data_IF_598465592958
#
_entry.id   IF_598465592958
#
_cell.length_a   1.000
_cell.length_b   1.000
_cell.length_c   1.000
_cell.angle_alpha   90.00
_cell.angle_beta   90.00
_cell.angle_gamma   90.00
#
_symmetry.space_group_name_H-M   'P 1'
#
loop_
_entity.id
_entity.type
_entity.pdbx_description
1 polymer ?
#
# COMPACT_ATOMS: atom_id res chain seq x y z
N UNK A 1 25.75 15.39 -4.88
CA UNK A 1 26.40 16.77 -4.39
C UNK A 1 25.48 17.83 -5.04
N UNK A 2 25.38 18.80 -4.24
CA UNK A 2 25.15 20.35 -4.60
C UNK A 2 26.09 21.28 -4.82
N UNK A 3 26.22 22.04 -5.76
CA UNK A 3 27.11 22.90 -5.52
C UNK A 3 26.16 24.48 -5.58
N UNK A 4 26.43 25.59 -4.80
CA UNK A 4 25.80 26.69 -4.50
C UNK A 4 24.26 26.54 -4.80
N UNK A 5 23.78 24.85 -4.24
CA UNK A 5 22.06 24.42 -3.80
C UNK A 5 21.64 24.11 -5.13
N UNK A 6 22.59 24.10 -6.33
CA UNK A 6 22.23 23.32 -7.96
C UNK A 6 22.81 21.60 -7.77
N UNK A 7 22.35 21.21 -8.25
CA UNK A 7 22.55 19.78 -8.49
C UNK A 7 23.96 19.54 -9.52
N UNK A 8 25.00 19.16 -9.35
CA UNK A 8 25.81 18.40 -10.41
C UNK A 8 26.16 17.73 -10.40
N UNK A 9 26.04 16.38 -9.44
CA UNK A 9 26.57 15.14 -9.68
C UNK A 9 25.79 14.16 -8.55
N UNK A 10 26.17 12.72 -8.91
CA UNK A 10 25.42 11.83 -7.93
C UNK A 10 26.83 10.70 -8.11
N UNK A 11 27.27 10.17 -6.90
CA UNK A 11 28.55 9.67 -6.10
C UNK A 11 27.72 8.57 -6.00
N UNK A 12 28.48 7.62 -6.80
CA UNK A 12 28.79 5.68 -6.22
C UNK A 12 28.85 5.54 -4.03
N UNK A 13 28.28 4.61 -3.86
CA UNK A 13 28.89 4.38 -2.14
C UNK A 13 30.56 4.59 -2.17
N UNK A 14 30.36 4.66 -1.22
CA UNK A 14 31.98 4.76 -1.41
C UNK A 14 33.01 6.03 -0.86
N UNK A 15 33.94 6.13 -0.18
CA UNK A 15 34.88 7.44 -0.24
C UNK A 15 34.79 9.21 -1.40
N UNK A 16 34.03 9.46 -1.43
CA UNK A 16 33.88 11.23 -2.23
C UNK A 16 34.39 12.13 -1.69
N UNK A 17 35.37 12.70 -2.56
CA UNK A 17 35.84 14.07 -2.04
C UNK A 17 34.80 14.99 -2.45
N UNK A 18 34.46 16.21 -2.01
CA UNK A 18 33.72 17.01 -1.97
C UNK A 18 34.10 18.39 -1.61
N UNK A 19 34.03 19.65 -2.33
CA UNK A 19 34.62 20.83 -1.78
C UNK A 19 33.74 21.21 -0.45
N UNK A 20 34.16 21.83 0.53
CA UNK A 20 33.97 22.12 1.90
C UNK A 20 32.39 23.24 1.91
N UNK A 21 31.99 23.60 2.41
CA UNK A 21 30.85 24.02 3.00
C UNK A 21 31.52 25.76 2.95
N UNK A 22 31.16 26.93 2.41
CA UNK A 22 29.79 26.89 2.00
C UNK A 22 29.28 26.78 0.00
N UNK A 23 30.53 26.16 -0.12
CA UNK A 23 30.80 26.13 -1.55
C UNK A 23 29.83 24.88 -1.99
N UNK A 24 30.06 23.13 -1.45
CA UNK A 24 29.26 22.15 -1.70
C UNK A 24 28.66 21.56 -0.42
N UNK A 25 27.11 21.19 -0.79
CA UNK A 25 26.78 20.50 0.42
C UNK A 25 26.18 19.21 -0.36
N UNK A 26 26.22 17.85 0.42
CA UNK A 26 25.68 16.69 0.03
C UNK A 26 24.78 16.14 0.92
N UNK A 27 24.04 15.18 -0.20
CA UNK A 27 22.92 14.23 0.39
C UNK A 27 23.03 13.22 0.21
N UNK A 28 22.80 12.46 1.30
CA UNK A 28 22.68 11.18 1.50
C UNK A 28 21.92 10.21 1.73
N UNK A 29 20.92 10.18 0.45
CA UNK A 29 19.47 9.19 1.03
C UNK A 29 20.31 7.89 1.37
N UNK A 30 19.31 7.33 2.06
CA UNK A 30 19.53 5.80 2.01
C UNK A 30 18.64 4.77 0.99
N UNK A 31 19.74 4.89 0.13
CA UNK A 31 19.08 4.00 -1.24
C UNK A 31 19.29 2.50 -0.98
N UNK A 32 19.60 1.61 -0.45
CA UNK A 32 19.66 0.38 0.04
C UNK A 32 18.35 -0.27 0.93
N UNK A 33 18.12 1.06 1.96
CA UNK A 33 17.10 0.93 2.90
C UNK A 33 15.60 0.41 2.26
N UNK A 34 14.88 -0.49 2.64
CA UNK A 34 13.62 -0.94 2.07
C UNK A 34 12.64 -0.28 3.27
N UNK A 35 11.47 0.95 2.78
CA UNK A 35 11.20 1.85 3.77
C UNK A 35 9.59 0.93 3.56
N UNK A 36 8.70 1.24 4.68
CA UNK A 36 7.65 0.71 5.02
C UNK A 36 7.01 1.90 4.90
N UNK A 37 5.61 1.40 4.48
CA UNK A 37 4.33 2.49 5.01
C UNK A 37 3.29 1.72 5.09
N UNK A 38 2.53 1.87 6.41
CA UNK A 38 1.65 1.18 6.58
C UNK A 38 0.27 2.22 6.76
N UNK A 39 -0.84 1.91 5.76
CA UNK A 39 -1.99 2.40 5.24
C UNK A 39 -3.47 1.91 6.06
N UNK A 40 -3.91 2.31 6.69
CA UNK A 40 -5.19 1.99 7.45
C UNK A 40 -5.33 1.59 9.06
N UNK A 41 -4.28 1.32 9.45
CA UNK A 41 -3.08 1.46 10.29
C UNK A 41 -1.80 2.34 11.54
N UNK A 42 -2.10 2.49 11.88
CA UNK A 42 -0.75 2.63 13.13
C UNK A 42 -0.16 1.54 14.15
N UNK A 43 1.04 1.28 13.34
CA UNK A 43 1.81 0.33 14.56
C UNK A 43 2.71 0.98 15.67
N UNK A 44 2.96 0.69 17.39
CA UNK A 44 3.18 1.43 18.24
C UNK A 44 4.53 1.71 17.96
N UNK A 45 5.35 1.61 17.25
CA UNK A 45 6.55 2.00 16.30
C UNK A 45 6.63 3.52 15.61
N UNK A 46 5.57 4.20 15.62
CA UNK A 46 5.58 5.11 15.04
C UNK A 46 4.79 6.36 15.62
N UNK A 47 3.84 5.97 16.51
CA UNK A 47 2.97 6.62 18.00
C UNK A 47 4.14 6.49 19.00
N UNK A 48 4.65 7.13 19.11
CA UNK A 48 5.44 7.18 20.17
C UNK A 48 5.00 7.07 21.84
N UNK A 49 3.58 6.31 21.93
CA UNK A 49 3.07 6.15 23.45
C UNK A 49 2.98 4.70 23.59
N UNK A 50 2.90 4.27 24.65
CA UNK A 50 3.37 3.36 25.37
C UNK A 50 1.90 2.47 25.65
N UNK A 51 1.08 2.74 25.08
CA UNK A 51 -0.04 1.84 24.49
C UNK A 51 -0.29 1.22 23.89
N UNK A 52 0.16 -0.71 24.37
CA UNK A 52 0.24 -1.25 23.22
C UNK A 52 -1.06 -1.75 22.39
N UNK A 53 -1.38 -1.32 21.60
CA UNK A 53 -2.22 -1.40 20.61
C UNK A 53 -2.10 -0.89 18.81
N UNK A 54 -2.56 -1.87 18.24
CA UNK A 54 -2.47 -1.07 16.69
C UNK A 54 -3.49 0.32 16.98
N UNK A 55 -3.63 0.96 16.15
CA UNK A 55 -4.37 1.91 16.14
C UNK A 55 -5.19 2.08 14.68
N UNK A 56 -6.81 1.40 14.50
CA UNK A 56 -7.31 1.36 13.12
C UNK A 56 -7.37 3.15 12.92
N UNK A 57 -7.21 3.14 11.57
CA UNK A 57 -7.92 4.74 10.86
C UNK A 57 -8.61 4.82 10.05
N UNK A 58 -9.97 4.21 10.29
CA UNK A 58 -10.98 3.93 9.42
C UNK A 58 -11.54 4.96 7.93
N UNK A 59 -10.88 6.65 8.09
CA UNK A 59 -10.53 6.95 7.32
C UNK A 59 -9.60 6.79 5.63
N UNK A 60 -8.76 5.76 6.20
CA UNK A 60 -7.89 5.39 5.26
C UNK A 60 -8.19 3.71 4.66
N UNK A 61 -9.08 3.39 5.62
CA UNK A 61 -8.96 1.81 5.47
C UNK A 61 -10.34 0.99 5.05
N UNK A 62 -11.34 1.83 5.36
CA UNK A 62 -12.43 1.83 4.66
C UNK A 62 -12.61 2.03 3.19
N UNK A 63 -12.86 1.22 2.43
CA UNK A 63 -13.12 1.00 0.92
C UNK A 63 -14.78 0.46 0.89
N UNK A 64 -15.04 1.05 -1.01
CA UNK A 64 -16.45 0.41 -1.46
C UNK A 64 -16.01 -1.06 -2.42
N UNK A 65 -16.38 -1.80 -2.65
CA UNK A 65 -16.02 -2.87 -3.39
C UNK A 65 -16.56 -2.57 -4.57
N UNK A 66 -16.63 -3.84 -5.57
CA UNK A 66 -17.50 -3.09 -6.78
C UNK A 66 -18.75 -4.06 -6.44
N UNK A 67 -18.93 -4.69 -5.93
CA UNK A 67 -20.67 -5.15 -5.54
C UNK A 67 -21.25 -4.38 -4.28
N UNK A 68 -20.98 -3.09 -4.21
CA UNK A 68 -21.41 -2.28 -2.96
C UNK A 68 -21.74 -2.92 -1.78
N UNK A 69 -20.41 -3.91 -1.31
CA UNK A 69 -20.12 -3.88 0.24
C UNK A 69 -18.76 -2.84 0.79
N UNK A 70 -19.01 -2.42 2.03
CA UNK A 70 -17.91 -1.87 2.38
C UNK A 70 -16.90 -3.06 3.58
N UNK A 71 -15.44 -3.08 2.66
CA UNK A 71 -14.65 -3.64 3.75
C UNK A 71 -13.33 -2.55 4.07
N UNK A 72 -13.07 -3.35 5.21
CA UNK A 72 -12.07 -2.30 5.86
C UNK A 72 -10.78 -3.43 5.69
N UNK A 73 -9.65 -2.54 5.28
CA UNK A 73 -8.22 -2.77 4.36
C UNK A 73 -7.28 -2.69 4.77
N UNK A 74 -6.54 -2.88 5.67
CA UNK A 74 -5.13 -2.66 6.23
C UNK A 74 -4.23 -2.83 5.01
N UNK A 75 -2.96 -2.49 4.83
CA UNK A 75 -1.87 -3.05 3.87
C UNK A 75 -0.62 -1.99 4.30
N UNK A 76 0.44 -2.85 4.18
CA UNK A 76 2.11 -1.79 4.20
C UNK A 76 2.35 -1.83 2.77
N UNK A 77 3.21 -1.06 2.59
CA UNK A 77 3.63 -0.66 0.76
C UNK A 77 5.20 -0.93 1.71
N UNK A 78 5.91 -1.55 0.77
CA UNK A 78 7.46 -1.50 0.79
C UNK A 78 7.89 -1.26 -0.83
N UNK A 79 8.82 -0.07 -0.19
CA UNK A 79 9.50 1.02 -1.26
C UNK A 79 10.87 0.82 -1.33
N UNK A 80 11.65 1.44 -2.13
CA UNK A 80 13.28 1.65 -2.37
C UNK A 80 13.45 2.98 -3.04
N UNK A 81 14.61 3.51 -2.51
CA UNK A 81 14.54 4.94 -3.74
C UNK A 81 16.35 4.35 -4.73
N UNK A 82 15.12 4.48 -5.85
CA UNK A 82 15.74 3.95 -7.24
C UNK A 82 17.10 5.11 -7.92
N UNK A 83 16.49 6.21 -7.95
CA UNK A 83 17.19 7.26 -8.01
C UNK A 83 17.17 8.25 -7.25
N UNK A 84 18.36 8.66 -6.64
CA UNK A 84 18.54 9.68 -5.71
C UNK A 84 18.01 10.99 -5.78
N UNK A 85 18.46 12.02 -7.12
CA UNK A 85 18.29 12.62 -7.96
C UNK A 85 16.88 13.07 -7.82
N UNK A 86 15.88 12.16 -8.55
CA UNK A 86 14.61 12.57 -8.50
C UNK A 86 13.97 12.32 -7.23
N UNK A 87 14.33 11.75 -6.42
CA UNK A 87 13.85 11.37 -5.46
C UNK A 87 14.08 12.69 -4.34
N UNK A 88 14.93 13.40 -4.58
CA UNK A 88 15.43 14.57 -3.57
C UNK A 88 14.97 16.04 -4.35
N UNK A 89 14.84 16.02 -5.58
CA UNK A 89 14.65 17.05 -6.21
C UNK A 89 13.40 17.07 -7.22
N UNK A 90 12.79 16.20 -7.49
CA UNK A 90 11.59 16.17 -8.25
C UNK A 90 9.99 16.23 -7.82
N UNK A 91 10.55 15.91 -5.91
CA UNK A 91 8.72 15.69 -5.47
C UNK A 91 9.39 16.42 -3.82
N UNK A 92 8.24 17.36 -3.61
CA UNK A 92 8.56 18.09 -2.05
C UNK A 92 8.30 17.57 -1.14
N UNK A 93 7.29 16.61 -1.21
CA UNK A 93 7.02 15.45 -0.21
C UNK A 93 7.10 13.84 -0.74
N UNK A 94 7.88 12.96 -0.84
CA UNK A 94 7.87 11.97 -1.59
C UNK A 94 6.70 10.40 -0.55
N UNK A 95 7.52 10.82 0.62
CA UNK A 95 6.42 9.86 1.81
C UNK A 95 4.85 10.08 1.59
N UNK A 96 4.34 11.53 1.20
CA UNK A 96 3.29 12.00 0.98
C UNK A 96 2.72 11.52 -0.30
N UNK A 97 3.20 11.86 -1.05
CA UNK A 97 2.93 10.84 -2.16
C UNK A 97 3.22 9.41 -2.62
N UNK A 98 3.53 8.79 -2.15
CA UNK A 98 3.68 7.14 -2.05
C UNK A 98 2.37 6.70 -1.35
N UNK A 99 2.00 7.59 0.17
CA UNK A 99 0.94 7.52 0.71
C UNK A 99 -0.30 7.50 -0.36
N UNK A 100 -0.33 8.72 -0.82
CA UNK A 100 -1.49 8.93 -1.81
C UNK A 100 -2.02 8.01 -3.00
N UNK A 101 -0.63 7.87 -3.73
CA UNK A 101 -0.40 7.09 -4.42
C UNK A 101 -1.17 5.46 -4.07
N UNK A 102 -0.72 5.06 -3.18
CA UNK A 102 -1.22 3.39 -2.80
C UNK A 102 -2.47 3.94 -1.88
N UNK A 103 -3.15 4.60 -1.45
CA UNK A 103 -4.38 5.01 -0.99
C UNK A 103 -5.85 4.85 -2.46
N UNK A 104 -5.00 5.59 -3.37
CA UNK A 104 -5.42 5.67 -4.98
C UNK A 104 -5.65 4.29 -5.72
N UNK A 105 -4.37 3.45 -5.57
CA UNK A 105 -4.36 2.75 -6.57
C UNK A 105 -5.33 1.62 -5.71
N UNK A 106 -5.13 1.63 -4.28
CA UNK A 106 -5.72 0.07 -3.25
C UNK A 106 -7.64 0.11 -3.59
N UNK A 107 -7.91 1.40 -3.53
CA UNK A 107 -9.45 1.99 -3.55
C UNK A 107 -9.83 1.51 -5.32
N UNK A 108 -8.70 1.69 -6.43
CA UNK A 108 -9.11 1.67 -7.82
C UNK A 108 -9.13 -0.23 -7.76
N UNK A 109 -8.30 -0.66 -7.12
CA UNK A 109 -8.90 -1.89 -7.28
C UNK A 109 -9.62 -2.92 -6.33
N UNK A 110 -9.86 -2.40 -5.47
CA UNK A 110 -11.06 -2.80 -4.95
C UNK A 110 -12.29 -2.41 -5.38
N UNK A 111 -12.54 -1.06 -5.89
CA UNK A 111 -13.64 -0.59 -6.64
C UNK A 111 -14.26 -1.41 -7.73
N UNK A 112 -13.08 -2.48 -8.34
CA UNK A 112 -13.51 -3.70 -9.39
C UNK A 112 -13.47 -4.91 -9.01
N UNK A 113 -13.46 -4.61 -7.51
CA UNK A 113 -13.13 -6.47 -7.33
C UNK A 113 -14.35 -6.34 -6.45
N UNK A 114 -14.65 -8.15 -6.46
CA UNK A 114 -16.22 -8.57 -5.55
C UNK A 114 -15.67 -9.10 -3.98
N UNK A 115 -16.13 -8.86 -3.00
CA UNK A 115 -15.86 -8.78 -1.28
C UNK A 115 -15.39 -10.37 -1.56
N UNK A 116 -15.97 -11.26 -2.10
CA UNK A 116 -15.43 -12.43 -1.74
C UNK A 116 -13.64 -13.15 -2.22
N UNK A 117 -13.78 -12.46 -3.58
CA UNK A 117 -12.35 -12.53 -4.15
C UNK A 117 -11.27 -11.68 -2.82
N UNK A 118 -12.19 -10.50 -2.33
CA UNK A 118 -11.06 -9.29 -1.52
C UNK A 118 -10.64 -10.67 0.17
N UNK A 119 -11.40 -11.11 0.27
CA UNK A 119 -11.63 -11.97 1.62
C UNK A 119 -11.02 -13.57 1.46
N UNK A 120 -10.42 -14.29 0.54
CA UNK A 120 -10.21 -15.56 -0.15
C UNK A 120 -8.80 -15.47 -0.75
N UNK A 121 -8.82 -16.31 -2.24
CA UNK A 121 -7.81 -16.33 -2.99
C UNK A 121 -7.24 -14.61 -4.01
N UNK A 122 -7.75 -14.30 -3.91
CA UNK A 122 -8.10 -12.68 -4.64
C UNK A 122 -6.85 -11.87 -4.08
N UNK A 123 -6.21 -12.32 -2.91
CA UNK A 123 -5.89 -11.08 -2.31
C UNK A 123 -4.52 -10.95 -2.56
N UNK A 124 -3.42 -12.04 -3.45
CA UNK A 124 -2.23 -12.08 -3.89
C UNK A 124 -2.40 -11.36 -5.20
N UNK A 125 -3.59 -11.57 -6.29
CA UNK A 125 -4.03 -10.62 -7.56
C UNK A 125 -3.77 -9.18 -6.91
N UNK A 126 -4.66 -8.93 -6.05
CA UNK A 126 -5.11 -7.93 -5.87
C UNK A 126 -3.97 -6.73 -5.30
N UNK A 127 -2.91 -7.18 -4.46
CA UNK A 127 -1.58 -7.00 -4.35
C UNK A 127 -0.77 -6.34 -5.06
N UNK A 128 -0.33 -7.70 -6.43
CA UNK A 128 0.29 -7.20 -7.60
C UNK A 128 -0.90 -5.92 -8.68
N UNK A 129 -1.41 -6.55 -8.67
CA UNK A 129 -2.45 -4.90 -9.50
C UNK A 129 -2.33 -3.66 -8.55
N UNK A 130 -2.61 -3.95 -7.36
CA UNK A 130 -2.04 -2.54 -6.73
C UNK A 130 -0.62 -1.96 -6.83
N UNK A 131 0.08 -3.13 -6.60
CA UNK A 131 1.60 -2.57 -7.20
C UNK A 131 1.91 -1.87 -8.35
N UNK A 132 1.31 -2.32 -9.32
CA UNK A 132 1.24 -2.06 -10.77
C UNK A 132 0.85 -0.64 -10.82
N UNK A 133 -0.48 -0.50 -10.35
CA UNK A 133 -0.80 0.99 -10.62
C UNK A 133 0.33 1.84 -9.88
N UNK A 134 0.52 1.75 -8.60
CA UNK A 134 1.27 2.81 -7.51
C UNK A 134 2.52 2.92 -8.21
N UNK A 135 3.43 1.89 -8.93
CA UNK A 135 4.29 2.24 -9.77
C UNK A 135 4.29 3.02 -10.64
N UNK A 136 3.04 3.02 -11.38
CA UNK A 136 2.61 3.82 -12.78
C UNK A 136 2.33 5.04 -12.52
N UNK A 137 1.89 5.63 -11.23
CA UNK A 137 1.60 6.67 -10.61
C UNK A 137 2.84 7.50 -10.06
N UNK A 138 3.97 6.61 -9.62
CA UNK A 138 5.59 7.07 -9.05
C UNK A 138 6.09 7.40 -10.55
N UNK A 139 6.11 6.32 -11.36
CA UNK A 139 6.77 6.55 -12.63
C UNK A 139 6.08 7.86 -13.34
N UNK A 140 5.30 7.96 -13.36
CA UNK A 140 4.26 9.36 -14.09
C UNK A 140 5.15 10.74 -13.38
N UNK A 141 5.09 10.67 -12.24
CA UNK A 141 5.72 11.95 -11.13
C UNK A 141 6.96 11.82 -11.43
N UNK A 142 8.39 10.95 -11.96
CA UNK A 142 9.08 10.62 -11.91
C UNK A 142 9.78 10.74 -10.87
N UNK A 143 8.92 10.59 -9.84
CA UNK A 143 9.84 10.04 -8.19
C UNK A 143 10.78 9.42 -7.58
N UNK A 144 11.84 8.70 -8.76
CA UNK A 144 12.37 8.06 -8.51
C UNK A 144 12.56 6.58 -7.68
N UNK A 145 11.30 6.13 -7.12
CA UNK A 145 10.80 5.54 -5.93
C UNK A 145 10.84 3.97 -7.00
N UNK A 146 10.90 2.95 -6.09
CA UNK A 146 10.36 1.46 -6.55
C UNK A 146 9.70 0.86 -5.68
N UNK A 147 8.32 0.56 -5.85
CA UNK A 147 7.76 -0.10 -5.19
C UNK A 147 7.84 -1.67 -5.41
N UNK A 148 8.77 -2.43 -3.93
CA UNK A 148 9.04 -3.92 -4.21
C UNK A 148 8.09 -4.85 -3.90
N UNK A 149 6.89 -4.54 -2.99
CA UNK A 149 5.85 -5.14 -2.71
C UNK A 149 4.76 -4.08 -1.67
N UNK A 150 3.84 -4.96 -2.28
CA UNK A 150 2.82 -4.70 -1.57
C UNK A 150 1.58 -5.69 -0.63
N UNK A 151 1.64 -5.38 0.58
CA UNK A 151 1.19 -6.56 1.50
C UNK A 151 0.10 -6.29 2.23
N UNK A 152 -0.94 -6.84 2.39
CA UNK A 152 -2.21 -6.63 2.85
C UNK A 152 -2.37 -7.23 4.43
N UNK A 153 -2.55 -6.85 5.27
CA UNK A 153 -2.39 -7.25 6.37
C UNK A 153 -3.39 -7.73 7.42
N UNK A 154 -4.93 -7.51 7.01
CA UNK A 154 -6.32 -6.76 7.69
C UNK A 154 -7.31 -7.11 5.89
N UNK A 155 -8.16 -7.90 6.00
CA UNK A 155 -9.04 -7.32 5.28
C UNK A 155 -10.63 -8.10 5.77
N UNK A 156 -11.48 -7.12 6.11
CA UNK A 156 -12.89 -7.91 6.78
C UNK A 156 -13.77 -6.71 6.62
N UNK A 157 -14.72 -7.35 6.62
CA UNK A 157 -16.15 -6.68 6.76
C UNK A 157 -16.15 -5.69 8.25
N UNK A 158 -16.36 -4.20 7.68
CA UNK A 158 -16.25 -3.29 9.26
C UNK A 158 -17.47 -4.13 10.62
N UNK A 159 -17.37 -3.80 11.84
CA UNK A 159 -17.58 -4.68 12.85
C UNK A 159 -19.03 -4.83 12.90
N UNK A 160 -19.31 -3.33 12.60
CA UNK A 160 -20.60 -3.44 13.06
C UNK A 160 -21.63 -4.34 12.21
N UNK A 161 -21.39 -4.99 11.32
CA UNK A 161 -21.69 -5.65 10.04
C UNK A 161 -21.70 -6.87 9.67
N UNK A 162 -20.16 -7.80 10.71
CA UNK A 162 -19.86 -8.80 10.66
C UNK A 162 -20.82 -9.96 11.12
N UNK A 163 -21.87 -9.86 12.40
CA UNK A 163 -22.78 -10.91 11.82
C UNK A 163 -23.35 -11.05 10.93
N UNK A 164 -24.30 -9.97 10.50
CA UNK A 164 -25.21 -9.95 9.21
C UNK A 164 -24.07 -10.38 7.94
N UNK A 165 -23.11 -10.21 7.93
CA UNK A 165 -22.36 -10.96 6.53
C UNK A 165 -21.98 -12.35 7.16
N UNK A 166 -21.74 -12.96 8.32
CA UNK A 166 -21.70 -14.19 8.65
C UNK A 166 -23.46 -14.90 8.16
N UNK A 167 -24.16 -14.28 8.28
CA UNK A 167 -25.50 -14.80 8.30
C UNK A 167 -26.07 -15.18 6.91
N UNK A 168 -25.43 -13.99 5.66
CA UNK A 168 -25.59 -13.96 4.40
C UNK A 168 -24.55 -15.08 4.01
N UNK A 169 -23.46 -15.29 4.39
CA UNK A 169 -22.80 -16.65 4.09
C UNK A 169 -22.93 -17.62 4.64
N UNK A 170 -23.70 -17.94 5.73
CA UNK A 170 -24.25 -19.28 5.74
C UNK A 170 -25.25 -20.03 4.81
N UNK A 171 -26.13 -18.70 4.52
CA UNK A 171 -27.57 -18.77 4.11
C UNK A 171 -26.86 -19.24 2.31
N UNK A 172 -26.18 -18.77 1.87
CA UNK A 172 -25.28 -18.89 0.82
C UNK A 172 -24.90 -19.94 0.51
N UNK A 173 -23.81 -20.81 1.58
CA UNK A 173 -24.06 -22.09 2.16
C UNK A 173 -24.61 -23.44 2.14
N UNK A 174 -26.05 -22.90 2.50
CA UNK A 174 -26.70 -23.62 2.81
C UNK A 174 -27.55 -23.92 1.38
N UNK A 175 -27.38 -22.71 0.58
CA UNK A 175 -28.39 -22.79 -0.61
C UNK A 175 -27.61 -23.62 -1.61
N UNK A 176 -26.20 -23.18 -1.93
CA UNK A 176 -25.52 -24.49 -2.48
C UNK A 176 -25.17 -25.72 -2.40
N UNK A 177 -24.86 -26.02 -1.01
CA UNK A 177 -25.30 -27.65 -0.59
C UNK A 177 -26.93 -28.24 -0.60
N UNK A 178 -28.18 -27.03 -0.73
CA UNK A 178 -29.14 -28.02 -1.24
C UNK A 178 -29.21 -28.00 -2.72
N UNK A 179 -28.39 -26.89 -3.50
CA UNK A 179 -28.54 -27.32 -4.73
C UNK A 179 -27.72 -28.41 -5.54
N UNK A 180 -26.50 -28.85 -4.91
CA UNK A 180 -25.99 -30.14 -4.92
C UNK A 180 -26.72 -31.16 -4.99
N UNK A 181 -27.42 -31.22 -3.31
CA UNK A 181 -27.55 -32.30 -3.03
C UNK A 181 -28.84 -32.53 -4.32
N UNK A 182 -29.65 -31.31 -4.81
CA UNK A 182 -30.68 -31.35 -5.82
C UNK A 182 -29.79 -32.39 -7.16
N UNK A 183 -29.25 -31.64 -7.77
CA UNK A 183 -28.26 -32.00 -8.82
C UNK A 183 -27.50 -33.38 -8.58
N UNK A 184 -27.14 -33.91 -7.59
CA UNK A 184 -26.96 -35.37 -7.28
C UNK A 184 -28.36 -36.40 -7.10
N UNK A 185 -29.34 -36.08 -6.85
CA UNK A 185 -30.98 -36.82 -6.95
C UNK A 185 -30.83 -36.67 -8.66
N UNK A 186 -30.76 -35.55 -9.07
CA UNK A 186 -31.39 -35.47 -10.78
C UNK A 186 -30.72 -36.56 -11.88
N UNK A 187 -29.30 -37.30 -11.39
CA UNK A 187 -28.08 -37.92 -12.04
C UNK A 187 -28.68 -39.57 -11.56
#
# INVERSE_FOLDING_TARGET
VLRFGKFVKTTQPGLNYHIPLPIETVKTPKVTKVNRMDIGFRSERDSGFSSGGVADVPEESLMLTGDENIVNIDFSVFWVIKDAGKFLFQIQDPEGTVKAAAETAMREVIAKSRIQQILTEGRAKIENETQEIIQSILDEYNSGIQVTQVQTQKSDPPDQVIDAFRDVQAARADMERSKNEAEAYAN
#
